data_IF_230584057823
#
_entry.id   IF_230584057823
#
_cell.length_a   1.000
_cell.length_b   1.000
_cell.length_c   1.000
_cell.angle_alpha   90.00
_cell.angle_beta   90.00
_cell.angle_gamma   90.00
#
_symmetry.space_group_name_H-M   'P 1'
#
loop_
_entity.id
_entity.type
_entity.pdbx_description
1 polymer ?
#
# COMPACT_ATOMS: atom_id res chain seq x y z
N UNK A 1 -8.73 -0.58 -19.85
CA UNK A 1 -9.05 0.92 -20.91
C UNK A 1 -9.85 0.80 -21.96
N UNK A 2 -9.57 0.24 -23.09
CA UNK A 2 -10.38 -0.14 -24.72
C UNK A 2 -11.32 -1.03 -24.17
N UNK A 3 -11.34 -1.56 -23.38
CA UNK A 3 -12.60 -2.67 -22.89
C UNK A 3 -13.94 -1.48 -22.65
N UNK A 4 -13.44 -0.71 -21.54
CA UNK A 4 -14.28 0.22 -21.11
C UNK A 4 -14.92 1.46 -21.58
N UNK A 5 -14.19 1.59 -23.37
CA UNK A 5 -14.31 2.68 -24.21
C UNK A 5 -13.41 4.01 -24.17
N UNK A 6 -11.89 3.44 -23.11
CA UNK A 6 -11.27 4.71 -22.72
C UNK A 6 -9.95 4.55 -23.74
N UNK A 7 -9.35 5.94 -24.37
CA UNK A 7 -8.29 6.02 -24.95
C UNK A 7 -7.38 5.94 -23.91
N UNK A 8 -6.42 4.87 -23.69
CA UNK A 8 -5.06 4.97 -22.66
C UNK A 8 -3.84 5.55 -23.54
N UNK A 9 -3.47 6.61 -23.18
CA UNK A 9 -2.65 7.73 -23.28
C UNK A 9 -1.27 6.90 -23.07
N UNK A 10 -1.50 6.76 -21.62
CA UNK A 10 -0.47 6.20 -20.68
C UNK A 10 -0.69 5.39 -20.00
N UNK A 11 0.31 4.83 -19.81
CA UNK A 11 0.56 3.42 -17.89
C UNK A 11 1.42 4.01 -17.52
N UNK A 12 1.26 4.61 -16.24
CA UNK A 12 2.15 5.03 -14.83
C UNK A 12 2.05 3.68 -14.22
N UNK A 13 3.24 3.40 -13.46
CA UNK A 13 3.63 3.16 -12.05
C UNK A 13 2.40 3.98 -11.16
N UNK A 14 1.98 2.91 -9.83
CA UNK A 14 1.53 3.64 -8.52
C UNK A 14 2.24 4.39 -7.85
N UNK A 15 3.85 3.73 -8.12
CA UNK A 15 4.16 5.13 -6.98
C UNK A 15 4.93 6.20 -7.38
N UNK A 16 5.19 6.18 -9.07
CA UNK A 16 5.80 6.97 -9.82
C UNK A 16 4.32 8.48 -9.54
N UNK A 17 3.63 7.81 -9.71
CA UNK A 17 1.91 8.84 -9.93
C UNK A 17 2.05 9.35 -8.05
N UNK A 18 2.06 8.62 -7.77
CA UNK A 18 2.15 8.92 -6.23
C UNK A 18 2.93 10.27 -5.55
N UNK A 19 4.49 9.91 -6.64
CA UNK A 19 5.42 10.66 -6.61
C UNK A 19 5.56 12.41 -7.07
N UNK A 20 4.44 11.96 -8.23
CA UNK A 20 3.87 13.39 -8.80
C UNK A 20 2.98 14.24 -8.09
N UNK A 21 2.47 13.26 -7.73
CA UNK A 21 1.32 14.22 -6.49
C UNK A 21 1.73 15.09 -5.02
N UNK A 22 2.97 14.59 -4.81
CA UNK A 22 3.88 14.68 -3.71
C UNK A 22 4.63 16.01 -4.29
N UNK A 23 5.47 15.64 -5.55
CA UNK A 23 6.45 16.88 -5.87
C UNK A 23 5.97 17.85 -6.28
N UNK A 24 4.37 17.90 -7.15
CA UNK A 24 4.13 19.38 -7.56
C UNK A 24 4.03 20.03 -7.03
N UNK A 25 3.76 20.27 -6.01
CA UNK A 25 3.96 22.03 -5.23
C UNK A 25 5.21 22.52 -4.62
N UNK A 26 6.18 21.43 -4.97
CA UNK A 26 7.34 21.39 -4.07
C UNK A 26 8.73 22.16 -5.13
N UNK A 27 8.68 23.35 -4.84
CA UNK A 27 10.15 23.92 -5.55
C UNK A 27 11.15 23.02 -5.23
N UNK A 28 11.62 22.09 -5.47
CA UNK A 28 12.78 21.46 -5.18
C UNK A 28 13.92 22.23 -5.99
N UNK A 29 14.44 22.67 -4.88
CA UNK A 29 16.03 23.30 -5.77
C UNK A 29 17.23 22.55 -5.39
N UNK A 30 17.19 21.99 -4.66
CA UNK A 30 18.57 20.64 -4.32
C UNK A 30 17.50 18.73 -4.84
N UNK A 31 18.42 17.95 -5.25
CA UNK A 31 18.35 16.69 -5.49
C UNK A 31 17.49 15.62 -4.38
N UNK A 32 16.26 15.30 -4.55
CA UNK A 32 15.98 14.76 -2.90
C UNK A 32 15.34 13.37 -3.65
N UNK A 33 16.01 11.96 -2.46
CA UNK A 33 15.42 11.26 -2.28
C UNK A 33 13.84 10.75 -1.61
N UNK A 34 13.05 10.82 -2.44
CA UNK A 34 11.65 10.34 -1.67
C UNK A 34 11.58 8.48 -1.54
N UNK A 35 10.94 8.05 -0.45
CA UNK A 35 10.71 6.48 -0.36
C UNK A 35 8.89 6.51 -0.80
N UNK A 36 8.11 5.99 -1.55
CA UNK A 36 6.95 5.40 -1.68
C UNK A 36 6.70 4.54 -0.99
N UNK A 37 6.02 4.42 -0.03
CA UNK A 37 5.53 3.38 0.73
C UNK A 37 3.76 2.86 0.26
N UNK A 38 3.51 2.68 -0.42
CA UNK A 38 2.51 1.84 -0.96
C UNK A 38 1.55 0.57 -0.41
N UNK A 39 0.77 0.80 0.52
CA UNK A 39 0.03 -0.30 1.59
C UNK A 39 -1.58 -0.29 0.42
N UNK A 40 -1.86 -0.92 0.25
CA UNK A 40 -2.95 -1.02 -0.92
C UNK A 40 -4.22 -1.89 0.10
N UNK A 41 -4.97 -2.24 -0.47
CA UNK A 41 -6.16 -3.36 -0.15
C UNK A 41 -5.65 -4.78 -0.76
N UNK A 42 -4.75 -5.07 -1.80
CA UNK A 42 -4.34 -6.62 -2.07
C UNK A 42 -2.94 -6.58 -2.00
N UNK A 43 -2.35 -5.22 -2.88
CA UNK A 43 -0.54 -5.52 -3.42
C UNK A 43 0.12 -3.96 -1.98
N UNK A 44 1.30 -4.57 -1.95
CA UNK A 44 2.16 -3.35 -1.25
C UNK A 44 3.60 -4.00 -2.31
N UNK A 45 3.54 -1.83 -2.52
CA UNK A 45 4.94 -1.73 -3.53
C UNK A 45 5.29 -0.47 -2.44
N UNK A 46 6.86 -0.65 -3.06
CA UNK A 46 7.74 0.39 -2.43
C UNK A 46 8.75 0.46 -2.91
N UNK A 47 9.12 1.78 -3.79
CA UNK A 47 9.88 2.77 -4.32
C UNK A 47 10.95 3.56 -4.08
N UNK A 48 11.74 4.09 -4.73
CA UNK A 48 12.73 5.09 -3.96
C UNK A 48 12.54 5.87 -5.49
N UNK A 49 12.19 6.98 -5.80
CA UNK A 49 12.76 7.90 -6.81
C UNK A 49 13.75 9.17 -5.89
N UNK A 50 14.18 9.83 -7.32
CA UNK A 50 14.90 10.83 -6.92
C UNK A 50 14.38 11.96 -7.92
N UNK A 51 14.03 13.04 -7.21
CA UNK A 51 12.99 14.44 -7.33
C UNK A 51 14.36 14.82 -7.49
N UNK A 52 14.52 15.96 -9.06
CA UNK A 52 15.37 16.87 -8.93
C UNK A 52 14.93 17.86 -10.21
N UNK A 53 15.02 18.91 -10.30
CA UNK A 53 14.35 20.03 -11.36
C UNK A 53 12.81 19.60 -11.69
N UNK A 54 12.02 19.03 -11.48
CA UNK A 54 11.10 18.52 -12.12
C UNK A 54 11.19 17.16 -12.92
N UNK A 55 12.22 16.74 -12.67
CA UNK A 55 12.62 15.21 -13.19
C UNK A 55 12.20 14.30 -12.56
N UNK A 56 11.35 13.11 -12.47
CA UNK A 56 11.31 12.09 -11.29
C UNK A 56 12.06 10.68 -11.89
N UNK A 57 13.04 10.23 -11.11
CA UNK A 57 13.64 9.24 -11.57
C UNK A 57 13.74 8.12 -10.81
N UNK A 58 12.81 6.87 -11.17
CA UNK A 58 13.08 5.34 -10.23
C UNK A 58 13.90 4.79 -10.03
N UNK A 59 14.96 5.03 -8.62
CA UNK A 59 16.02 4.12 -9.03
C UNK A 59 15.65 2.68 -8.22
N UNK A 60 14.99 2.45 -7.43
CA UNK A 60 14.64 0.87 -7.31
C UNK A 60 13.05 0.80 -6.91
N UNK A 61 12.89 -0.38 -7.09
CA UNK A 61 11.30 -0.61 -6.96
C UNK A 61 10.83 -2.05 -6.22
N UNK A 62 10.41 -2.66 -4.90
CA UNK A 62 10.38 -3.70 -4.62
C UNK A 62 8.98 -3.75 -4.10
N UNK A 63 8.22 -4.87 -4.03
CA UNK A 63 6.50 -5.30 -3.10
C UNK A 63 6.40 -6.97 -2.87
N UNK A 64 4.77 -6.93 -2.50
CA UNK A 64 4.40 -8.23 -2.93
C UNK A 64 2.89 -8.08 -3.33
N UNK A 65 2.75 -8.18 -4.32
CA UNK A 65 1.81 -8.60 -5.07
C UNK A 65 0.45 -9.52 -4.54
N UNK A 66 0.90 -10.11 -3.59
CA UNK A 66 -0.62 -10.86 -2.74
C UNK A 66 -0.62 -10.16 -1.24
N UNK A 67 -0.18 -8.85 -1.25
CA UNK A 67 -0.03 -8.78 0.43
C UNK A 67 -0.82 -6.92 0.64
N UNK A 68 -1.90 -7.13 1.72
CA UNK A 68 -2.68 -5.99 1.44
C UNK A 68 -3.45 -5.98 2.95
N UNK A 69 -5.02 -5.15 2.66
CA UNK A 69 -6.03 -4.85 3.32
C UNK A 69 -6.42 -5.80 4.21
N UNK A 70 -6.90 -6.81 2.45
CA UNK A 70 -8.10 -7.25 2.87
C UNK A 70 -7.10 -9.07 3.20
N UNK A 71 -5.76 -9.15 3.65
CA UNK A 71 -4.73 -10.31 4.07
C UNK A 71 -5.47 -10.03 5.76
N UNK A 72 -5.07 -8.59 6.19
CA UNK A 72 -5.56 -7.96 7.82
C UNK A 72 -7.11 -8.66 7.91
N UNK A 73 -7.75 -7.91 6.97
CA UNK A 73 -9.32 -8.48 7.44
C UNK A 73 -9.59 -9.99 7.68
N UNK A 74 -8.94 -10.43 6.80
CA UNK A 74 -9.28 -12.06 6.83
C UNK A 74 -8.46 -12.51 8.14
N UNK A 75 -7.10 -12.18 8.41
CA UNK A 75 -7.24 -12.76 9.89
C UNK A 75 -7.66 -12.41 11.05
N UNK A 76 -8.44 -11.28 11.17
CA UNK A 76 -9.76 -10.54 11.93
C UNK A 76 -10.97 -11.87 11.81
N UNK A 77 -11.95 -12.06 10.29
CA UNK A 77 -12.25 -13.18 9.79
C UNK A 77 -12.02 -14.22 10.41
N UNK A 78 -11.10 -15.01 10.54
CA UNK A 78 -10.45 -16.25 11.11
C UNK A 78 -10.69 -16.22 12.40
N UNK A 79 -9.86 -15.17 13.29
CA UNK A 79 -10.45 -14.96 14.71
C UNK A 79 -11.84 -15.06 15.16
N UNK A 80 -12.63 -14.29 14.56
CA UNK A 80 -14.18 -14.44 15.16
C UNK A 80 -14.60 -15.68 14.55
N UNK A 81 -14.50 -16.13 13.57
CA UNK A 81 -15.51 -17.56 13.18
C UNK A 81 -14.79 -18.37 14.36
N UNK A 82 -13.08 -18.50 14.76
CA UNK A 82 -12.88 -19.03 15.16
C UNK A 82 -13.81 -19.06 17.08
N UNK A 83 -13.88 -17.89 17.04
CA UNK A 83 -14.36 -17.36 18.83
C UNK A 83 -15.86 -17.47 18.95
N UNK A 84 -17.00 -17.31 17.25
CA UNK A 84 -18.21 -17.83 17.08
C UNK A 84 -17.92 -19.72 17.29
N UNK A 85 -17.10 -20.30 16.94
CA UNK A 85 -17.09 -21.81 16.54
C UNK A 85 -16.95 -22.07 18.42
N UNK A 86 -15.76 -21.59 18.89
CA UNK A 86 -16.10 -22.09 20.43
C UNK A 86 -17.28 -21.26 21.40
N UNK A 87 -17.81 -20.83 20.86
CA UNK A 87 -19.18 -19.92 21.80
C UNK A 87 -20.37 -20.44 21.60
N UNK A 88 -20.56 -20.80 20.09
CA UNK A 88 -21.96 -21.39 20.00
C UNK A 88 -21.81 -22.61 19.64
N UNK A 89 -20.75 -23.81 19.08
CA UNK A 89 -20.25 -24.64 18.93
C UNK A 89 -20.70 -25.13 17.58
N UNK A 90 -20.59 -23.82 16.39
CA UNK A 90 -21.30 -24.03 15.47
C UNK A 90 -20.40 -23.64 14.20
N UNK A 91 -19.96 -23.90 13.27
CA UNK A 91 -19.08 -23.65 12.64
C UNK A 91 -19.73 -22.73 11.36
N UNK A 92 -19.14 -21.67 10.53
CA UNK A 92 -19.87 -20.66 9.65
C UNK A 92 -19.12 -20.65 8.48
N UNK A 93 -18.16 -21.77 8.42
CA UNK A 93 -17.00 -22.03 6.87
C UNK A 93 -17.76 -22.27 5.82
N UNK A 94 -19.32 -22.86 5.77
CA UNK A 94 -19.63 -23.68 4.52
C UNK A 94 -20.82 -22.11 4.39
N UNK A 95 -21.12 -20.72 5.11
CA UNK A 95 -22.22 -20.06 4.45
C UNK A 95 -21.58 -18.91 4.32
N UNK A 96 -20.85 -18.83 2.76
CA UNK A 96 -21.03 -17.72 2.00
C UNK A 96 -21.33 -16.44 2.58
N UNK A 97 -23.05 -16.41 2.88
CA UNK A 97 -22.95 -14.96 3.27
C UNK A 97 -22.86 -14.58 4.56
N UNK A 98 -22.66 -15.35 5.39
CA UNK A 98 -22.26 -15.44 6.87
C UNK A 98 -20.85 -14.53 7.07
N UNK A 99 -19.90 -15.48 6.13
CA UNK A 99 -18.60 -14.87 5.99
C UNK A 99 -18.45 -13.55 5.71
N UNK A 100 -19.54 -13.42 4.71
CA UNK A 100 -19.32 -12.00 3.64
C UNK A 100 -19.90 -10.43 4.57
N UNK A 101 -20.78 -11.32 5.71
CA UNK A 101 -21.30 -9.66 6.59
C UNK A 101 -20.40 -9.92 7.79
N UNK A 102 -19.53 -10.85 8.48
CA UNK A 102 -18.44 -10.68 9.28
C UNK A 102 -17.12 -10.31 8.71
N UNK A 103 -17.05 -10.27 7.29
CA UNK A 103 -15.78 -9.76 6.84
C UNK A 103 -15.87 -7.95 6.24
N UNK A 104 -17.03 -7.40 6.61
CA UNK A 104 -17.68 -6.26 6.11
C UNK A 104 -17.37 -5.72 7.60
N UNK A 105 -17.88 -6.39 8.49
CA UNK A 105 -17.61 -5.72 9.89
C UNK A 105 -16.32 -6.00 10.50
N UNK A 106 -15.43 -6.94 9.69
CA UNK A 106 -14.15 -6.55 10.05
C UNK A 106 -13.49 -5.79 9.83
N UNK A 107 -13.36 -5.11 8.79
CA UNK A 107 -13.12 -4.58 7.66
C UNK A 107 -13.41 -2.65 8.52
N UNK A 108 -14.68 -2.80 8.76
CA UNK A 108 -14.86 -1.22 9.07
C UNK A 108 -14.82 -1.77 11.06
N UNK A 109 -14.46 -2.25 11.77
CA UNK A 109 -13.70 -2.84 12.96
C UNK A 109 -11.67 -2.76 12.12
N UNK A 110 -11.51 -2.61 11.66
CA UNK A 110 -9.91 -2.35 11.30
C UNK A 110 -9.76 -0.93 10.96
N UNK A 111 -10.73 -0.32 10.31
CA UNK A 111 -11.01 1.35 9.93
C UNK A 111 -11.10 1.84 11.54
N UNK A 112 -11.95 1.39 12.11
CA UNK A 112 -11.95 2.19 13.65
C UNK A 112 -10.55 2.30 14.73
N UNK A 113 -10.08 0.59 14.00
CA UNK A 113 -8.76 0.75 15.18
C UNK A 113 -7.57 1.24 14.68
N UNK A 114 -7.47 1.92 13.55
CA UNK A 114 -6.68 2.84 12.84
C UNK A 114 -6.79 4.31 13.98
N UNK A 115 -8.15 4.42 14.10
CA UNK A 115 -7.82 5.97 15.39
C UNK A 115 -8.28 5.88 16.97
N UNK A 116 -9.30 4.41 16.79
CA UNK A 116 -9.72 4.01 18.13
C UNK A 116 -8.64 2.95 19.25
N UNK A 117 -8.59 2.88 20.17
CA UNK A 117 -8.12 1.15 21.21
C UNK A 117 -9.17 0.68 20.86
N UNK A 118 -10.26 0.14 20.89
CA UNK A 118 -10.87 -0.22 20.47
C UNK A 118 -12.50 -1.02 19.71
N UNK A 119 -12.92 -1.54 19.21
CA UNK A 119 -13.76 -1.80 18.20
C UNK A 119 -14.78 -2.65 18.38
N UNK A 120 -15.98 -2.39 18.44
CA UNK A 120 -17.12 -3.17 18.39
C UNK A 120 -17.58 -4.06 17.23
N UNK A 121 -17.72 -5.37 16.71
CA UNK A 121 -18.36 -5.94 16.20
C UNK A 121 -19.72 -6.51 16.64
N UNK A 122 -21.02 -6.00 15.84
CA UNK A 122 -22.09 -6.44 16.01
C UNK A 122 -23.21 -6.55 14.84
N UNK A 123 -23.36 -7.94 14.57
CA UNK A 123 -24.25 -8.62 13.75
C UNK A 123 -25.39 -9.36 14.17
N UNK A 124 -26.56 -9.05 14.03
CA UNK A 124 -27.96 -9.29 14.31
C UNK A 124 -27.97 -11.06 13.02
N UNK A 125 -28.26 -11.84 13.95
CA UNK A 125 -28.43 -13.06 13.06
C UNK A 125 -27.44 -13.56 12.21
N UNK A 126 -26.23 -13.72 12.90
CA UNK A 126 -25.42 -13.68 11.51
C UNK A 126 -24.93 -15.21 11.36
N UNK A 127 -25.31 -16.14 11.83
CA UNK A 127 -25.44 -17.72 11.40
C UNK A 127 -26.48 -18.50 12.35
N UNK A 128 -27.28 -19.34 11.68
CA UNK A 128 -28.51 -19.97 11.93
C UNK A 128 -29.50 -18.87 12.98
N UNK A 129 -29.85 -17.85 12.96
CA UNK A 129 -30.60 -17.27 13.56
C UNK A 129 -29.78 -16.61 14.92
N UNK A 130 -28.32 -16.77 15.30
CA UNK A 130 -27.39 -16.23 16.30
C UNK A 130 -26.69 -15.22 15.98
N UNK A 131 -27.22 -13.83 17.30
CA UNK A 131 -26.40 -12.80 16.90
C UNK A 131 -25.12 -13.02 17.26
N UNK A 132 -24.46 -12.11 16.98
CA UNK A 132 -22.65 -12.24 17.34
C UNK A 132 -22.13 -10.71 17.58
N UNK A 133 -22.44 -10.49 19.00
CA UNK A 133 -21.89 -9.07 19.65
C UNK A 133 -20.26 -9.49 20.55
N UNK A 134 -19.30 -9.17 20.32
CA UNK A 134 -17.56 -8.74 20.63
C UNK A 134 -17.49 -7.50 20.29
N UNK A 135 -16.42 -7.53 20.71
CA UNK A 135 -14.94 -6.24 20.59
C UNK A 135 -13.52 -6.57 20.34
N UNK A 136 -13.07 -5.83 19.77
CA UNK A 136 -11.51 -6.46 19.44
C UNK A 136 -10.34 -4.96 19.71
N UNK A 137 -9.44 -5.30 20.63
CA UNK A 137 -8.72 -4.16 21.22
C UNK A 137 -7.70 -3.63 19.20
N UNK A 138 -6.82 -2.91 19.81
CA UNK A 138 -6.04 -2.74 18.51
C UNK A 138 -4.66 -3.40 19.00
N UNK A 139 -4.25 -3.71 20.23
CA UNK A 139 -3.57 -4.59 20.66
C UNK A 139 -3.34 -5.93 20.36
N UNK A 140 -4.60 -6.44 20.32
CA UNK A 140 -4.99 -7.65 19.64
C UNK A 140 -5.04 -7.45 17.56
N UNK A 141 -5.68 -6.97 17.45
CA UNK A 141 -5.46 -7.22 16.03
C UNK A 141 -3.66 -6.85 15.76
N UNK A 142 -3.08 -6.11 16.05
CA UNK A 142 -1.55 -5.70 15.65
C UNK A 142 -0.61 -7.28 16.29
N UNK A 143 -1.49 -8.29 16.99
CA UNK A 143 -0.68 -9.16 17.26
C UNK A 143 -0.97 -9.91 16.31
N UNK A 144 -2.33 -10.02 16.13
CA UNK A 144 -3.12 -11.35 14.87
C UNK A 144 -1.94 -10.90 13.59
N UNK A 145 -1.83 -9.80 13.45
CA UNK A 145 -0.62 -9.67 11.83
C UNK A 145 0.27 -9.03 11.97
N UNK A 146 0.61 -9.62 13.04
CA UNK A 146 2.37 -8.99 13.70
C UNK A 146 3.41 -9.64 12.58
N UNK A 147 3.19 -10.62 12.03
CA UNK A 147 4.05 -11.33 10.82
C UNK A 147 4.08 -10.50 9.78
N UNK A 148 2.69 -10.55 9.35
CA UNK A 148 2.21 -9.59 7.99
C UNK A 148 3.19 -7.95 7.98
N UNK A 149 2.60 -7.31 9.03
CA UNK A 149 3.03 -5.93 9.70
C UNK A 149 4.46 -5.87 9.32
N UNK A 150 5.58 -6.68 10.19
CA UNK A 150 6.82 -7.13 10.13
C UNK A 150 7.63 -7.60 8.48
N UNK A 151 6.56 -7.99 7.72
CA UNK A 151 7.55 -8.68 6.27
C UNK A 151 7.01 -7.66 5.21
N UNK A 152 6.23 -6.11 5.91
CA UNK A 152 6.50 -4.84 4.80
C UNK A 152 7.81 -4.39 5.07
N UNK A 153 8.16 -4.78 5.83
CA UNK A 153 10.06 -4.14 5.80
C UNK A 153 10.90 -4.85 4.82
N UNK A 154 10.97 -5.99 4.38
CA UNK A 154 11.62 -6.59 3.81
C UNK A 154 11.64 -5.77 2.34
N UNK A 155 10.51 -5.70 1.48
CA UNK A 155 10.66 -5.12 0.37
C UNK A 155 11.38 -3.44 0.63
N UNK A 156 11.00 -2.83 1.79
CA UNK A 156 12.03 -1.70 2.25
C UNK A 156 13.28 -1.62 2.29
N UNK A 157 13.76 -2.87 2.79
CA UNK A 157 15.17 -3.17 2.57
C UNK A 157 15.73 -3.47 1.54
N UNK A 158 15.11 -4.51 1.00
CA UNK A 158 15.38 -4.31 -0.48
C UNK A 158 15.54 -3.13 -1.20
N UNK A 159 14.48 -2.52 -1.52
CA UNK A 159 14.51 -0.74 -2.05
C UNK A 159 15.60 -0.35 -2.19
N UNK A 160 15.81 -0.33 -0.83
CA UNK A 160 17.05 0.84 0.06
C UNK A 160 18.34 0.37 -0.67
N UNK A 161 18.39 -1.10 -0.57
CA UNK A 161 19.77 -1.29 -0.81
C UNK A 161 19.86 -1.26 -2.30
N UNK A 162 19.06 -1.86 -3.20
CA UNK A 162 18.98 -2.25 -4.87
C UNK A 162 18.92 -0.70 -5.56
N UNK A 163 18.76 0.45 -4.57
CA UNK A 163 18.60 1.84 -4.79
C UNK A 163 20.09 2.78 -4.47
N UNK A 164 21.05 1.77 -3.97
CA UNK A 164 22.84 1.96 -3.16
C UNK A 164 22.55 3.20 -2.23
N UNK A 165 21.23 3.55 -1.55
CA UNK A 165 21.39 4.67 -0.46
C UNK A 165 21.06 3.86 0.80
N UNK A 166 22.03 5.18 1.39
CA UNK A 166 22.13 5.25 2.94
C UNK A 166 20.44 5.15 3.50
N UNK A 167 20.32 4.40 4.63
CA UNK A 167 18.76 5.40 5.29
C UNK A 167 18.62 6.86 5.30
N UNK A 168 20.00 7.24 5.58
CA UNK A 168 19.79 8.92 6.44
C UNK A 168 19.48 9.87 4.59
N UNK A 169 19.99 8.95 3.76
CA UNK A 169 19.82 9.77 2.47
C UNK A 169 18.69 9.56 1.76
N UNK A 170 17.45 8.92 2.56
CA UNK A 170 16.07 9.41 1.61
C UNK A 170 16.02 10.37 2.63
N UNK A 171 15.58 11.75 1.93
CA UNK A 171 14.98 12.47 2.64
C UNK A 171 13.64 12.91 2.93
N UNK A 172 12.78 12.45 2.46
CA UNK A 172 11.57 12.09 3.03
C UNK A 172 10.37 10.47 2.55
N UNK A 173 9.90 10.28 3.54
CA UNK A 173 8.76 8.74 3.61
C UNK A 173 7.49 9.28 3.03
N UNK A 174 6.92 8.95 2.24
CA UNK A 174 5.71 9.35 1.91
C UNK A 174 4.48 8.10 1.63
N UNK A 175 3.33 7.78 2.66
CA UNK A 175 2.67 6.92 2.66
C UNK A 175 1.82 7.15 1.96
N UNK A 176 0.92 5.97 0.99
CA UNK A 176 -0.06 5.54 0.19
C UNK A 176 -0.62 3.76 -0.06
N UNK A 177 -1.91 4.04 -0.25
CA UNK A 177 -2.73 3.40 0.11
C UNK A 177 -3.53 3.34 1.32
N UNK A 178 -4.46 2.67 1.46
CA UNK A 178 -5.66 3.18 2.81
C UNK A 178 -5.14 2.43 4.15
N UNK A 179 -3.84 1.05 3.58
CA UNK A 179 -3.59 -0.03 4.99
C UNK A 179 -2.57 0.73 5.92
N UNK A 180 -2.11 1.57 4.73
CA UNK A 180 -0.45 2.81 5.73
C UNK A 180 -1.36 3.76 7.11
N UNK A 181 -3.05 3.92 7.23
CA UNK A 181 -3.44 4.67 8.20
C UNK A 181 -3.36 3.53 9.53
N UNK A 182 -2.70 2.10 9.24
CA UNK A 182 -2.83 1.26 10.60
C UNK A 182 -1.60 2.25 11.45
N UNK A 183 -2.18 2.53 12.37
CA UNK A 183 -0.48 2.78 13.34
C UNK A 183 0.48 2.04 13.71
N UNK A 184 0.20 0.62 13.63
CA UNK A 184 1.68 -0.46 13.69
C UNK A 184 2.35 -0.16 12.25
N UNK A 185 1.67 -0.47 11.26
CA UNK A 185 2.39 -0.27 10.30
C UNK A 185 3.38 1.48 9.94
N UNK A 186 2.85 2.69 10.00
CA UNK A 186 3.82 3.71 10.51
C UNK A 186 4.57 3.83 11.53
N UNK A 187 4.35 3.13 12.93
CA UNK A 187 4.95 3.15 13.78
C UNK A 187 6.58 1.70 13.26
N UNK A 188 6.57 0.97 12.51
CA UNK A 188 7.40 0.03 12.08
C UNK A 188 8.33 0.94 11.04
N UNK A 189 7.72 1.39 10.34
CA UNK A 189 8.35 1.73 8.91
C UNK A 189 9.23 3.28 9.60
N UNK A 190 8.76 3.75 10.51
CA UNK A 190 9.59 5.37 11.22
C UNK A 190 10.35 4.48 12.19
N UNK A 191 10.47 3.38 13.32
CA UNK A 191 11.11 2.79 13.89
C UNK A 191 12.47 2.26 13.19
N UNK A 192 12.44 1.59 12.12
CA UNK A 192 13.45 1.17 11.31
C UNK A 192 14.02 2.78 10.59
N UNK A 193 13.30 3.46 10.17
CA UNK A 193 14.27 4.63 9.72
C UNK A 193 14.42 5.76 10.44
N UNK A 194 14.55 5.14 11.44
CA UNK A 194 15.17 5.61 13.61
C UNK A 194 14.79 6.66 14.05
N UNK A 195 13.03 6.40 13.83
CA UNK A 195 11.97 7.49 14.48
C UNK A 195 12.00 8.45 13.44
N UNK A 196 12.02 8.83 12.11
CA UNK A 196 11.97 9.79 11.14
C UNK A 196 10.55 10.38 10.94
N UNK A 197 9.93 11.19 11.12
CA UNK A 197 9.19 11.84 10.86
C UNK A 197 8.33 11.26 9.41
N UNK A 198 6.90 10.57 9.00
CA UNK A 198 6.70 10.20 8.33
C UNK A 198 5.61 11.38 7.09
N UNK A 199 5.50 11.27 5.78
CA UNK A 199 4.90 12.63 5.08
C UNK A 199 3.96 11.91 5.16
N UNK A 200 2.57 13.03 5.59
CA UNK A 200 1.13 13.14 5.36
C UNK A 200 0.67 14.37 4.86
N UNK A 201 1.67 14.40 3.89
CA UNK A 201 0.98 15.96 3.41
C UNK A 201 -0.26 15.58 2.63
N UNK A 202 0.15 14.44 1.58
CA UNK A 202 -0.79 14.01 1.03
C UNK A 202 -2.10 12.88 0.95
N UNK A 203 -3.49 12.67 0.77
CA UNK A 203 -4.02 11.81 1.08
C UNK A 203 -3.80 10.34 0.74
N UNK A 204 -3.71 9.44 1.51
CA UNK A 204 -3.05 8.29 0.59
C UNK A 204 -4.07 7.45 -0.04
N UNK A 205 -5.36 7.79 0.05
CA UNK A 205 -6.42 6.84 -0.86
C UNK A 205 -6.36 7.34 -2.37
N UNK A 206 -6.03 8.70 -2.52
CA UNK A 206 -6.47 10.04 -3.49
C UNK A 206 -5.07 10.27 -4.73
N UNK A 207 -4.07 9.76 -3.69
CA UNK A 207 -2.39 10.49 -4.06
C UNK A 207 -2.23 9.50 -5.61
N UNK A 208 -2.20 8.33 -5.84
CA UNK A 208 -2.01 7.53 -6.94
C UNK A 208 -3.17 8.11 -7.93
N UNK A 209 -4.28 8.28 -7.89
CA UNK A 209 -5.28 9.21 -9.21
C UNK A 209 -4.64 10.42 -9.26
N UNK A 210 -4.75 11.15 -8.42
CA UNK A 210 -4.14 12.62 -8.55
C UNK A 210 -3.18 12.71 -9.41
N UNK A 211 -1.84 12.09 -8.91
CA UNK A 211 -0.63 12.08 -9.97
C UNK A 211 -0.98 11.52 -11.50
N UNK A 212 -1.98 10.73 -11.48
CA UNK A 212 -2.17 9.88 -12.66
C UNK A 212 -3.14 11.41 -13.72
N UNK A 213 -3.78 12.14 -13.47
CA UNK A 213 -4.83 13.23 -13.80
C UNK A 213 -3.83 14.05 -14.02
N UNK A 214 -2.67 14.86 -12.95
CA UNK A 214 -1.80 15.41 -13.57
C UNK A 214 -0.62 15.22 -14.47
N UNK A 215 -0.42 13.71 -14.73
CA UNK A 215 0.17 13.23 -15.98
C UNK A 215 -0.97 13.26 -17.21
N UNK A 216 -1.97 13.23 -17.14
CA UNK A 216 -3.08 13.04 -18.10
C UNK A 216 -3.34 14.35 -18.35
N UNK A 217 -3.38 15.47 -18.19
CA UNK A 217 -2.96 17.17 -18.07
C UNK A 217 -1.98 17.21 -18.88
N UNK A 218 -1.01 16.80 -19.01
CA UNK A 218 0.25 17.05 -19.62
C UNK A 218 0.30 16.20 -21.17
N UNK A 219 0.06 15.31 -20.85
CA UNK A 219 0.03 14.34 -22.30
C UNK A 219 -1.52 15.02 -23.25
N UNK A 220 -2.42 16.22 -22.45
CA UNK A 220 -3.04 16.51 -23.31
C UNK A 220 -3.33 17.87 -23.68
N UNK A 221 -1.64 18.28 -23.16
CA UNK A 221 -1.40 19.52 -23.71
C UNK A 221 -1.71 20.79 -23.06
N UNK A 222 -1.86 20.55 -22.11
CA UNK A 222 -2.25 21.70 -20.67
C UNK A 222 -1.24 22.14 -20.36
N UNK A 223 -0.50 23.88 -20.45
CA UNK A 223 0.61 24.59 -20.57
C UNK A 223 0.73 25.51 -19.34
N UNK A 224 0.39 24.67 -18.04
CA UNK A 224 0.23 25.52 -16.53
C UNK A 224 1.97 25.53 -16.32
N UNK A 225 2.29 26.33 -15.62
CA UNK A 225 3.80 26.73 -15.93
C UNK A 225 4.20 25.55 -14.48
N UNK A 226 3.54 24.80 -13.82
CA UNK A 226 3.34 24.34 -12.47
C UNK A 226 3.68 22.73 -13.06
N UNK A 227 3.35 22.41 -14.97
CA UNK A 227 3.09 20.93 -14.73
C UNK A 227 3.88 20.58 -15.93
N UNK A 228 4.61 21.94 -16.84
CA UNK A 228 5.02 22.15 -18.41
C UNK A 228 7.07 21.04 -18.20
N UNK A 229 7.15 21.56 -17.31
CA UNK A 229 8.59 21.30 -17.11
C UNK A 229 9.18 19.09 -16.46
N UNK A 230 7.80 18.65 -16.31
CA UNK A 230 7.54 17.41 -15.41
C UNK A 230 7.88 16.15 -16.65
N UNK A 231 9.31 15.41 -15.93
CA UNK A 231 10.01 14.33 -16.82
C UNK A 231 9.78 13.29 -15.95
N UNK A 232 9.11 12.28 -16.54
CA UNK A 232 9.47 10.77 -15.34
C UNK A 232 10.23 9.78 -15.96
N UNK A 233 11.54 8.99 -15.40
CA UNK A 233 12.14 8.30 -15.94
C UNK A 233 12.02 6.91 -14.73
N UNK A 234 11.40 5.73 -15.45
CA UNK A 234 10.76 4.74 -14.91
C UNK A 234 11.76 3.61 -15.36
N UNK A 235 11.44 2.41 -14.49
CA UNK A 235 12.06 1.35 -14.58
C UNK A 235 11.65 -0.63 -14.68
N UNK A 236 11.78 -1.26 -15.20
CA UNK A 236 11.21 -2.48 -15.16
C UNK A 236 11.72 -3.27 -13.84
N UNK A 237 10.66 -3.33 -13.19
CA UNK A 237 10.40 -4.00 -12.25
C UNK A 237 11.48 -5.44 -11.67
N UNK A 238 11.15 -6.03 -13.02
CA UNK A 238 11.99 -7.92 -12.69
C UNK A 238 12.95 -8.16 -14.18
N UNK A 239 14.01 -8.70 -13.73
CA UNK A 239 14.71 -8.82 -14.94
C UNK A 239 13.90 -9.78 -15.31
N UNK A 240 14.55 -9.03 -17.26
CA UNK A 240 13.71 -9.92 -18.26
C UNK A 240 15.11 -10.95 -18.78
N UNK A 241 14.32 -11.81 -19.58
CA UNK A 241 16.01 -12.95 -19.89
C UNK A 241 15.38 -14.10 -20.51
N UNK A 242 16.31 -15.25 -20.76
CA UNK A 242 15.63 -15.89 -21.46
C UNK A 242 16.10 -17.40 -20.76
N UNK A 243 15.76 -18.57 -20.84
CA UNK A 243 16.29 -19.93 -20.54
C UNK A 243 17.36 -20.59 -21.14
N UNK A 244 18.28 -20.25 -20.97
CA UNK A 244 19.39 -21.13 -21.24
C UNK A 244 19.75 -22.57 -20.69
N UNK A 245 20.51 -23.34 -21.58
CA UNK A 245 20.71 -24.54 -21.42
C UNK A 245 21.05 -25.54 -19.86
N UNK A 246 20.20 -25.98 -19.22
CA UNK A 246 19.97 -26.81 -18.03
C UNK A 246 18.99 -25.67 -16.98
N UNK A 247 18.31 -25.38 -18.17
CA UNK A 247 16.73 -24.33 -16.79
C UNK A 247 17.55 -23.17 -16.36
N UNK A 248 18.34 -22.47 -16.70
CA UNK A 248 18.95 -21.52 -16.02
C UNK A 248 18.63 -20.53 -16.40
N UNK A 249 17.47 -19.32 -15.89
CA UNK A 249 17.43 -18.09 -16.35
C UNK A 249 18.44 -17.04 -16.30
N UNK A 250 18.88 -16.89 -18.03
CA UNK A 250 19.84 -15.82 -17.96
C UNK A 250 19.06 -14.38 -17.90
N UNK A 251 19.73 -12.94 -16.98
CA UNK A 251 19.19 -11.83 -17.44
C UNK A 251 19.94 -11.08 -18.74
N UNK A 252 18.53 -10.16 -19.48
CA UNK A 252 19.36 -9.38 -20.62
C UNK A 252 18.73 -7.81 -20.54
N UNK A 253 18.04 -7.75 -19.50
CA UNK A 253 17.45 -6.00 -18.80
C UNK A 253 17.36 -6.32 -17.63
#
# INVERSE_FOLDING_TARGET
>A
GTISGMNVLRIINEPTAAAIAYGLDKKVGDERNVLIFDLGGGTFDVSILTIEDGIFEVKSTAGDTHLGGEDFDNRLVNHFATEFKRKHKKGMAGNPRALRRLRTACERAKRTLSSSAQAAIEIDSLFEGIDFYTSITRARFEELCQDLFRSTLDPVDKAVRDAKLGKSAIHDIVLVGGSTRIPKVQKLLSDWFNGRELNKSINPDEAVAYGAAVQAAILSGDKHETVSDLLLLDVAPLSLGIETAGGVMTPLI
#
